data_IF_529374365104
#
_entry.id   IF_529374365104
#
_cell.length_a   1.000
_cell.length_b   1.000
_cell.length_c   1.000
_cell.angle_alpha   90.00
_cell.angle_beta   90.00
_cell.angle_gamma   90.00
#
_symmetry.space_group_name_H-M   'P 1'
#
loop_
_entity.id
_entity.type
_entity.pdbx_description
1 polymer ?
#
# COMPACT_ATOMS: atom_id res chain seq x y z
N UNK A 1 15.19 -6.02 -9.73
CA UNK A 1 15.69 -7.27 -8.88
C UNK A 1 14.31 -7.50 -7.60
N UNK A 2 13.37 -8.38 -7.59
CA UNK A 2 12.70 -8.45 -6.72
C UNK A 2 13.48 -9.20 -5.59
N UNK A 3 14.03 -8.25 -4.53
CA UNK A 3 14.23 -8.92 -3.12
C UNK A 3 12.92 -8.99 -2.16
N UNK A 4 13.03 -9.85 -1.92
CA UNK A 4 12.33 -10.21 -1.00
C UNK A 4 12.43 -10.39 0.09
N UNK A 5 12.51 -9.38 1.37
CA UNK A 5 12.61 -9.46 2.88
C UNK A 5 12.43 -10.72 3.66
N UNK A 6 12.80 -12.17 3.94
CA UNK A 6 12.47 -12.88 5.38
C UNK A 6 12.56 -12.78 6.33
N UNK A 7 13.28 -12.34 6.90
CA UNK A 7 13.85 -12.47 8.41
C UNK A 7 14.75 -11.69 8.88
N UNK A 8 15.12 -11.31 10.23
CA UNK A 8 16.36 -10.74 10.68
C UNK A 8 17.26 -12.05 11.87
N UNK A 9 17.92 -11.91 12.54
CA UNK A 9 18.40 -12.01 13.52
C UNK A 9 20.24 -11.03 13.83
N UNK A 10 19.99 -10.72 15.49
CA UNK A 10 21.12 -10.50 16.25
C UNK A 10 21.83 -10.80 15.90
N UNK A 11 22.87 -10.28 16.06
CA UNK A 11 24.40 -10.55 16.11
C UNK A 11 25.27 -9.54 17.03
N UNK A 12 25.43 -9.91 18.21
CA UNK A 12 25.77 -8.67 18.90
C UNK A 12 24.77 -7.35 19.63
N UNK A 13 25.70 -6.28 18.66
CA UNK A 13 24.90 -5.41 18.99
C UNK A 13 24.26 -4.58 17.39
N UNK A 14 24.60 -5.66 16.84
CA UNK A 14 23.86 -5.55 15.01
C UNK A 14 22.96 -6.37 14.55
N UNK A 15 22.31 -5.92 13.24
CA UNK A 15 21.03 -6.40 12.64
C UNK A 15 21.83 -7.14 11.75
N UNK A 16 21.38 -8.33 11.32
CA UNK A 16 22.03 -9.28 10.09
C UNK A 16 20.41 -9.75 9.53
N UNK A 17 20.23 -9.47 7.88
CA UNK A 17 18.94 -9.31 7.51
C UNK A 17 19.44 -10.64 6.34
N UNK A 18 17.95 -11.56 6.40
CA UNK A 18 17.98 -12.71 5.52
C UNK A 18 16.66 -11.94 4.43
N UNK A 19 17.42 -12.85 3.22
CA UNK A 19 16.60 -12.32 1.89
C UNK A 19 16.10 -13.62 1.22
N UNK A 20 14.87 -13.95 0.93
CA UNK A 20 14.60 -15.21 -0.07
C UNK A 20 15.34 -15.29 -1.55
N UNK A 21 15.86 -14.41 -2.17
CA UNK A 21 16.23 -14.60 -3.70
C UNK A 21 17.61 -13.83 -3.63
N UNK A 22 18.29 -13.46 -2.49
CA UNK A 22 19.86 -12.78 -2.62
C UNK A 22 20.45 -13.04 -1.20
N UNK A 23 21.99 -12.50 -1.35
CA UNK A 23 22.85 -12.72 -0.14
C UNK A 23 22.12 -12.02 1.15
N UNK A 24 22.13 -13.02 2.27
CA UNK A 24 22.34 -11.95 3.32
C UNK A 24 22.73 -11.06 3.57
N UNK A 25 22.91 -9.24 4.32
CA UNK A 25 23.44 -8.62 4.57
C UNK A 25 23.31 -8.44 6.04
N UNK A 26 24.35 -8.15 6.60
CA UNK A 26 25.14 -8.08 8.10
C UNK A 26 25.47 -6.31 8.18
N UNK A 27 25.34 -5.99 9.87
CA UNK A 27 26.45 -5.49 10.58
C UNK A 27 25.48 -4.04 10.62
N UNK A 28 24.16 -3.92 10.07
CA UNK A 28 23.18 -2.97 10.86
C UNK A 28 22.63 -2.18 11.76
N UNK A 29 22.77 -1.46 12.30
CA UNK A 29 22.23 -0.49 13.38
C UNK A 29 20.98 -0.83 13.93
N UNK A 30 19.82 -0.58 12.75
CA UNK A 30 18.62 -0.51 13.33
C UNK A 30 18.08 -1.12 12.17
N UNK A 31 16.99 -1.34 12.33
CA UNK A 31 16.17 -1.82 11.06
C UNK A 31 14.83 -1.49 11.19
N UNK A 32 14.28 -1.15 9.76
CA UNK A 32 13.18 -0.49 9.67
C UNK A 32 11.85 -1.70 8.89
N UNK A 33 11.14 -2.52 8.93
CA UNK A 33 10.14 -3.02 8.60
C UNK A 33 8.84 -2.37 7.58
N UNK A 34 8.67 -2.18 6.36
CA UNK A 34 7.68 -1.32 5.69
C UNK A 34 7.45 -2.18 4.42
N UNK A 35 7.48 -3.36 4.81
CA UNK A 35 7.31 -4.48 3.42
C UNK A 35 5.86 -4.71 3.08
N UNK A 36 4.70 -3.77 3.95
CA UNK A 36 3.17 -3.98 3.44
C UNK A 36 2.70 -5.49 3.72
N UNK A 37 2.18 -6.18 3.12
CA UNK A 37 1.62 -7.77 3.33
C UNK A 37 2.26 -8.74 4.66
N UNK A 38 4.23 -8.59 3.89
CA UNK A 38 4.99 -9.25 4.55
C UNK A 38 5.26 -9.15 6.26
N UNK A 39 4.58 -7.91 6.31
CA UNK A 39 4.96 -7.20 7.57
C UNK A 39 3.76 -8.67 8.70
N UNK A 40 3.16 -9.32 8.44
CA UNK A 40 2.05 -9.70 8.94
C UNK A 40 3.01 -10.64 9.57
N UNK A 41 3.77 -11.32 9.32
CA UNK A 41 4.34 -12.68 9.92
C UNK A 41 5.28 -11.94 10.92
N UNK A 42 5.53 -10.58 11.36
CA UNK A 42 6.10 -10.07 12.49
C UNK A 42 5.57 -9.76 13.20
N UNK A 43 4.14 -9.42 12.58
CA UNK A 43 2.87 -8.22 13.71
C UNK A 43 1.97 -9.10 13.31
N UNK A 44 1.74 -10.27 13.65
CA UNK A 44 0.71 -11.02 13.67
C UNK A 44 -0.94 -10.32 13.92
N UNK A 45 -2.09 -10.66 13.03
CA UNK A 45 -3.24 -9.98 13.14
C UNK A 45 -3.37 -9.05 12.18
N UNK A 46 -2.71 -8.48 11.70
CA UNK A 46 -2.90 -7.63 10.20
C UNK A 46 -4.08 -8.32 9.77
N UNK A 47 -5.04 -7.30 8.52
CA UNK A 47 -5.95 -7.39 8.00
C UNK A 47 -5.41 -7.36 6.39
N UNK A 48 -5.28 -8.30 5.56
CA UNK A 48 -5.02 -8.37 4.24
C UNK A 48 -6.40 -7.65 3.48
N UNK A 49 -6.19 -7.34 2.53
CA UNK A 49 -7.03 -6.91 1.36
C UNK A 49 -6.73 -6.78 0.00
N UNK A 50 -7.08 -7.43 -1.24
CA UNK A 50 -7.28 -6.70 -2.28
C UNK A 50 -7.35 -5.83 -3.14
N UNK A 51 -6.86 -5.15 -3.81
CA UNK A 51 -7.68 -3.90 -4.59
C UNK A 51 -7.10 -3.79 -5.50
N UNK A 52 -8.12 -3.63 -6.75
CA UNK A 52 -7.63 -3.86 -7.98
C UNK A 52 -7.88 -2.05 -8.76
N UNK A 53 -7.06 -2.11 -9.54
CA UNK A 53 -7.47 -0.24 -10.15
C UNK A 53 -7.95 -0.95 -11.66
N UNK A 54 -8.47 0.07 -12.29
CA UNK A 54 -8.53 -0.31 -14.62
C UNK A 54 -8.03 1.10 -14.31
N UNK A 55 -7.44 0.94 -15.30
CA UNK A 55 -6.74 2.37 -16.43
C UNK A 55 -7.31 1.93 -17.78
N UNK A 56 -8.08 3.08 -18.37
CA UNK A 56 -8.71 3.13 -19.16
C UNK A 56 -8.16 4.22 -20.46
N UNK A 57 -7.69 3.23 -21.41
CA UNK A 57 -6.62 3.49 -22.23
C UNK A 57 -8.02 4.14 -23.60
N UNK A 58 -8.68 5.65 -23.94
CA UNK A 58 -9.54 6.23 -24.66
C UNK A 58 -9.25 7.29 -25.56
N UNK A 59 -9.55 7.40 -26.79
CA UNK A 59 -8.96 8.34 -27.64
C UNK A 59 -9.50 9.32 -27.25
N UNK A 60 -10.63 9.80 -26.25
CA UNK A 60 -11.11 10.94 -26.06
C UNK A 60 -11.19 11.04 -24.13
N UNK A 61 -10.50 10.53 -23.50
CA UNK A 61 -10.54 10.49 -22.23
C UNK A 61 -11.47 11.43 -21.29
N UNK A 62 -11.85 11.27 -20.15
CA UNK A 62 -12.35 12.28 -19.21
C UNK A 62 -11.10 13.24 -18.99
N UNK A 63 -11.95 14.47 -19.56
CA UNK A 63 -11.06 15.64 -19.24
C UNK A 63 -11.09 16.35 -17.75
N UNK A 64 -10.04 16.25 -17.09
CA UNK A 64 -10.25 16.43 -15.58
C UNK A 64 -9.34 17.48 -14.97
N UNK A 65 -9.17 17.99 -14.68
CA UNK A 65 -8.15 18.55 -14.15
C UNK A 65 -7.94 18.53 -12.46
N UNK A 66 -8.57 17.68 -11.70
CA UNK A 66 -8.45 16.97 -10.61
C UNK A 66 -9.07 15.88 -10.14
N UNK A 67 -8.94 14.69 -9.51
CA UNK A 67 -9.34 13.68 -9.26
C UNK A 67 -10.71 13.82 -8.84
N UNK A 68 -11.44 13.10 -9.13
CA UNK A 68 -13.36 13.42 -8.33
C UNK A 68 -12.87 11.75 -7.33
N UNK A 69 -13.51 12.11 -6.34
CA UNK A 69 -13.65 11.14 -5.13
C UNK A 69 -14.95 10.82 -4.85
N UNK A 70 -15.53 9.66 -3.95
CA UNK A 70 -16.40 9.35 -3.73
C UNK A 70 -16.69 7.90 -3.25
N UNK A 71 -17.45 6.89 -3.43
CA UNK A 71 -17.49 5.68 -3.52
C UNK A 71 -16.57 4.64 -4.45
N UNK A 72 -15.05 5.20 -4.78
CA UNK A 72 -14.32 5.18 -5.85
C UNK A 72 -13.78 6.24 -5.79
N UNK A 73 -12.65 6.40 -7.24
CA UNK A 73 -12.03 7.52 -7.44
C UNK A 73 -12.21 7.31 -8.86
N UNK A 74 -11.68 8.59 -9.81
CA UNK A 74 -11.43 8.66 -11.16
C UNK A 74 -10.16 9.84 -11.00
N UNK A 75 -9.00 9.26 -11.61
CA UNK A 75 -8.19 10.28 -11.62
C UNK A 75 -7.65 11.04 -12.70
N UNK A 76 -7.24 12.22 -12.57
CA UNK A 76 -6.87 12.58 -14.01
C UNK A 76 -5.86 12.09 -15.23
N UNK A 77 -6.00 12.33 -16.58
CA UNK A 77 -5.33 11.09 -17.42
C UNK A 77 -3.96 11.06 -17.03
N UNK A 78 -3.00 10.06 -16.89
CA UNK A 78 -1.84 10.38 -17.16
C UNK A 78 -1.25 9.33 -18.42
N UNK A 79 -0.72 9.59 -19.87
CA UNK A 79 0.07 9.30 -20.88
C UNK A 79 -1.24 8.71 -21.47
N UNK A 80 -2.47 9.67 -21.42
CA UNK A 80 -3.74 9.21 -22.12
C UNK A 80 -4.45 7.65 -21.73
N UNK A 81 -4.42 7.43 -20.31
CA UNK A 81 -4.57 6.49 -19.28
C UNK A 81 -5.69 7.54 -18.27
N UNK A 82 -6.93 6.79 -18.14
CA UNK A 82 -7.16 7.36 -16.72
C UNK A 82 -7.86 6.11 -15.64
N UNK A 83 -7.06 6.22 -14.97
CA UNK A 83 -7.42 5.47 -13.99
C UNK A 83 -8.26 5.75 -12.56
N UNK A 84 -9.47 4.41 -12.21
CA UNK A 84 -10.25 4.35 -12.06
C UNK A 84 -9.81 3.62 -10.40
N UNK A 85 -10.25 3.61 -9.39
CA UNK A 85 -10.41 2.81 -8.16
C UNK A 85 -11.17 2.73 -7.37
N UNK A 86 -11.20 2.44 -6.35
CA UNK A 86 -10.67 0.72 -6.41
C UNK A 86 -11.85 -0.60 -6.30
N UNK A 87 -11.51 -1.76 -5.80
CA UNK A 87 -12.03 -2.47 -5.76
C UNK A 87 -11.71 -2.81 -4.07
N UNK A 88 -12.00 -3.45 -3.50
CA UNK A 88 -11.79 -4.11 -1.95
C UNK A 88 -12.61 -5.12 -1.57
N UNK A 89 -11.73 -6.36 -1.68
CA UNK A 89 -11.73 -7.66 -1.75
C UNK A 89 -11.07 -7.95 -0.11
N UNK A 90 -12.40 -8.67 0.59
CA UNK A 90 -11.75 -9.32 1.94
C UNK A 90 -11.56 -10.40 1.75
N UNK A 91 -12.22 -11.19 0.69
CA UNK A 91 -11.89 -12.70 0.58
C UNK A 91 -11.43 -12.63 -0.86
N UNK A 92 -10.17 -13.18 -0.61
CA UNK A 92 -9.58 -13.63 -2.09
C UNK A 92 -8.69 -14.99 -2.06
N UNK A 93 -8.61 -15.71 -2.80
CA UNK A 93 -8.04 -16.90 -3.43
C UNK A 93 -6.40 -16.72 -3.45
N UNK A 94 -6.44 -15.23 -4.64
CA UNK A 94 -4.82 -15.04 -5.00
C UNK A 94 -5.12 -13.74 -5.32
N UNK A 95 -3.61 -13.38 -5.91
CA UNK A 95 -3.50 -11.53 -5.62
C UNK A 95 -3.63 -11.55 -7.46
N UNK A 96 -3.89 -12.42 -8.43
CA UNK A 96 -3.99 -12.18 -9.60
C UNK A 96 -5.25 -11.02 -10.09
N UNK A 97 -4.84 -10.68 -11.24
CA UNK A 97 -6.47 -10.01 -11.80
C UNK A 97 -7.67 -10.70 -12.03
N UNK A 98 -8.38 -9.66 -11.84
CA UNK A 98 -10.18 -10.39 -12.20
C UNK A 98 -10.97 -9.18 -13.15
N UNK A 99 -11.02 -9.93 -14.33
CA UNK A 99 -11.46 -8.77 -15.45
C UNK A 99 -13.09 -8.77 -15.12
N UNK A 100 -13.83 -9.35 -14.39
CA UNK A 100 -15.13 -9.61 -13.94
C UNK A 100 -15.13 -8.20 -12.70
N UNK A 101 -14.06 -8.11 -11.73
CA UNK A 101 -13.91 -7.36 -10.76
C UNK A 101 -13.95 -5.76 -11.17
N UNK A 102 -12.83 -6.01 -11.99
CA UNK A 102 -12.93 -4.81 -13.13
C UNK A 102 -13.99 -4.25 -13.81
N UNK A 103 -14.86 -5.03 -14.54
CA UNK A 103 -16.07 -4.52 -15.52
C UNK A 103 -16.99 -3.85 -13.89
N UNK A 104 -17.34 -4.56 -12.45
CA UNK A 104 -17.79 -3.69 -11.87
C UNK A 104 -17.43 -3.01 -11.07
N UNK A 105 -16.31 -2.46 -11.30
CA UNK A 105 -15.85 -0.88 -10.63
C UNK A 105 -16.13 -0.22 -11.75
N UNK A 106 -16.00 -0.12 -12.83
CA UNK A 106 -16.21 0.44 -13.87
C UNK A 106 -17.98 0.65 -14.17
N UNK A 107 -18.67 -0.10 -13.79
CA UNK A 107 -20.03 0.38 -13.75
C UNK A 107 -20.26 0.74 -12.70
N UNK A 108 -19.92 0.57 -11.56
CA UNK A 108 -20.20 0.88 -10.68
C UNK A 108 -19.87 2.45 -10.07
N UNK A 109 -18.32 2.90 -11.18
CA UNK A 109 -18.01 4.18 -10.81
C UNK A 109 -19.03 5.01 -11.84
N UNK A 110 -19.22 4.17 -13.30
CA UNK A 110 -20.05 5.19 -14.43
C UNK A 110 -21.63 5.78 -13.58
N UNK A 111 -22.11 4.66 -12.52
CA UNK A 111 -23.34 5.40 -11.85
C UNK A 111 -22.96 6.02 -10.56
N UNK A 112 -22.26 5.89 -10.10
CA UNK A 112 -22.20 6.98 -8.69
C UNK A 112 -21.55 8.40 -9.38
N UNK A 113 -21.01 8.65 -10.17
CA UNK A 113 -20.22 9.92 -10.91
C UNK A 113 -21.37 10.68 -12.17
N UNK A 114 -22.27 9.53 -12.28
CA UNK A 114 -23.06 9.96 -13.19
C UNK A 114 -22.84 9.85 -14.93
N UNK A 115 -21.54 9.51 -15.31
CA UNK A 115 -20.75 9.41 -16.69
C UNK A 115 -20.91 8.40 -17.00
N UNK A 116 -20.71 8.47 -18.68
CA UNK A 116 -20.03 7.05 -19.58
C UNK A 116 -18.34 7.22 -19.45
N UNK A 117 -17.55 6.20 -19.56
CA UNK A 117 -16.04 6.26 -19.52
C UNK A 117 -16.23 5.18 -21.00
N UNK A 118 -15.24 6.19 -21.35
CA UNK A 118 -14.55 4.91 -23.03
C UNK A 118 -13.40 4.43 -22.49
N UNK A 119 -13.32 3.51 -23.35
CA UNK A 119 -11.65 2.80 -23.74
C UNK A 119 -12.06 1.50 -23.09
N UNK A 120 -13.18 0.73 -22.52
CA UNK A 120 -13.53 0.07 -21.71
C UNK A 120 -13.21 -1.53 -22.58
N UNK A 121 -12.91 -1.54 -24.03
CA UNK A 121 -12.21 -2.92 -24.70
C UNK A 121 -10.82 -2.52 -24.45
N UNK A 122 -9.67 -1.44 -23.96
CA UNK A 122 -8.50 -1.80 -23.63
C UNK A 122 -8.55 -1.52 -22.40
N UNK A 123 -9.05 -2.24 -21.91
CA UNK A 123 -8.58 -2.04 -20.47
C UNK A 123 -6.98 -2.63 -19.48
N UNK A 124 -6.90 -1.81 -18.95
CA UNK A 124 -5.47 -2.49 -18.28
C UNK A 124 -5.94 -2.18 -16.93
N UNK A 125 -4.99 -3.29 -16.36
CA UNK A 125 -5.56 -3.56 -14.52
C UNK A 125 -4.33 -4.13 -13.72
N UNK A 126 -4.21 -3.36 -12.74
CA UNK A 126 -3.87 -3.55 -11.56
C UNK A 126 -4.28 -4.23 -10.41
N UNK A 127 -3.56 -5.52 -9.75
CA UNK A 127 -3.85 -5.61 -8.43
C UNK A 127 -2.97 -5.69 -7.20
N UNK A 128 -3.15 -5.39 -6.10
CA UNK A 128 -2.43 -5.41 -4.85
C UNK A 128 -2.86 -5.31 -3.73
N UNK A 129 -2.12 -6.22 -2.70
CA UNK A 129 -2.37 -6.05 -1.20
C UNK A 129 -2.49 -5.14 -0.52
N UNK A 130 -3.35 -4.61 0.05
CA UNK A 130 -3.24 -3.58 1.41
C UNK A 130 -3.13 -4.25 3.08
N UNK A 131 -3.16 -4.06 3.57
CA UNK A 131 -2.45 -4.15 4.77
C UNK A 131 -3.59 -2.77 5.98
N UNK A 132 -4.38 -3.24 7.00
CA UNK A 132 -5.20 -2.98 7.61
C UNK A 132 -4.55 -3.51 9.21
N UNK A 133 -5.30 -2.89 10.17
CA UNK A 133 -5.71 -3.17 11.21
C UNK A 133 -6.96 -3.76 11.52
N UNK A 134 -7.50 -4.46 12.84
CA UNK A 134 -8.71 -4.72 13.27
C UNK A 134 -9.68 -3.24 13.67
N UNK A 135 -8.81 -2.16 14.31
CA UNK A 135 -9.24 -1.55 14.73
C UNK A 135 -9.01 0.13 13.80
N UNK A 136 -8.66 -0.22 12.45
CA UNK A 136 -8.50 0.80 11.16
C UNK A 136 -7.19 1.92 11.92
N UNK A 137 -6.34 1.52 13.35
CA UNK A 137 -5.28 2.38 13.09
C UNK A 137 -3.87 2.01 12.41
N UNK A 138 -3.39 2.62 12.19
CA UNK A 138 -1.63 2.34 11.82
C UNK A 138 -1.29 2.00 12.60
N UNK A 139 0.48 1.27 12.39
CA UNK A 139 1.10 1.13 13.48
C UNK A 139 2.92 1.41 13.00
N UNK A 140 3.52 2.08 13.80
CA UNK A 140 4.47 2.78 13.79
C UNK A 140 4.91 2.57 15.09
N UNK A 141 6.08 1.67 15.38
CA UNK A 141 6.62 1.63 16.54
C UNK A 141 7.77 0.80 16.70
N UNK A 142 8.14 0.49 17.79
CA UNK A 142 9.37 -0.47 17.83
C UNK A 142 8.91 -2.09 18.19
N UNK A 143 8.98 -2.91 17.75
CA UNK A 143 8.22 -4.45 17.63
C UNK A 143 9.33 -5.29 18.54
N UNK A 144 10.80 -4.76 18.56
CA UNK A 144 12.02 -5.46 19.49
C UNK A 144 13.14 -4.50 19.03
N UNK A 145 14.04 -4.21 20.23
CA UNK A 145 15.37 -3.51 19.98
C UNK A 145 16.17 -3.90 19.24
N UNK A 146 16.07 -2.34 18.63
CA UNK A 146 16.51 -1.51 17.42
C UNK A 146 15.92 -1.96 16.16
N UNK A 147 14.89 -2.91 16.05
CA UNK A 147 13.79 -3.29 15.18
C UNK A 147 12.47 -2.81 15.55
N UNK A 148 11.89 -1.75 14.26
CA UNK A 148 10.85 -0.73 14.13
C UNK A 148 10.48 -1.81 12.65
N UNK A 149 8.94 -1.12 13.34
CA UNK A 149 8.16 -1.50 11.72
C UNK A 149 6.94 -0.38 11.53
N UNK A 150 6.18 -0.03 10.70
CA UNK A 150 5.50 0.40 10.12
C UNK A 150 4.58 -0.14 9.17
N UNK A 151 3.17 0.28 9.36
CA UNK A 151 1.88 -0.37 8.54
C UNK A 151 0.51 -0.20 8.88
N UNK A 152 -0.22 -1.74 8.39
CA UNK A 152 -1.30 -1.43 8.30
C UNK A 152 -1.89 -0.07 8.29
N UNK A 153 -1.68 0.64 7.09
CA UNK A 153 -1.88 1.89 6.89
C UNK A 153 -3.41 2.18 6.01
N UNK A 154 -3.97 1.23 5.60
CA UNK A 154 -4.49 0.74 4.75
C UNK A 154 -4.69 1.60 3.58
N UNK A 155 -5.77 2.69 3.29
CA UNK A 155 -6.03 3.53 2.43
C UNK A 155 -5.25 4.94 2.52
N UNK A 156 -4.86 5.14 3.61
CA UNK A 156 -4.32 6.50 4.23
C UNK A 156 -2.51 6.34 4.29
N UNK A 157 -2.12 5.32 3.49
CA UNK A 157 -0.57 5.26 3.46
C UNK A 157 0.03 6.65 2.98
N UNK A 158 -0.63 7.01 1.61
CA UNK A 158 0.22 8.23 1.38
C UNK A 158 0.19 9.70 2.45
N UNK A 159 -1.12 9.67 3.04
CA UNK A 159 -1.51 10.94 4.00
C UNK A 159 -0.61 10.53 4.98
N UNK A 160 -0.75 9.25 5.65
CA UNK A 160 -0.25 8.89 7.46
C UNK A 160 1.35 8.91 7.04
N UNK A 161 1.92 7.96 6.07
CA UNK A 161 3.25 7.23 5.55
C UNK A 161 4.20 8.17 6.32
N UNK A 162 4.42 9.42 5.62
CA UNK A 162 5.45 10.51 5.85
C UNK A 162 5.59 11.19 7.51
N UNK A 163 4.16 11.04 7.99
CA UNK A 163 4.36 11.75 9.61
C UNK A 163 4.81 10.75 10.12
N UNK A 164 4.80 9.09 10.20
CA UNK A 164 5.12 7.97 10.89
C UNK A 164 6.69 7.71 10.69
N UNK A 165 6.07 8.20 9.31
CA UNK A 165 7.89 7.71 9.10
C UNK A 165 8.95 8.70 10.02
N UNK A 166 8.63 9.99 9.56
CA UNK A 166 9.80 10.93 10.69
C UNK A 166 9.20 10.35 12.40
N UNK A 167 8.11 10.18 13.02
CA UNK A 167 7.90 9.39 14.04
C UNK A 167 8.55 8.16 14.29
N UNK A 168 9.26 7.41 13.59
CA UNK A 168 10.00 6.26 13.35
C UNK A 168 11.22 6.93 13.52
N UNK A 169 11.87 7.45 12.94
CA UNK A 169 13.23 8.03 12.57
C UNK A 169 13.56 9.18 14.10
N UNK A 170 12.49 9.98 14.51
CA UNK A 170 12.62 10.68 15.78
C UNK A 170 12.74 9.30 17.47
N UNK A 171 12.58 8.07 17.17
CA UNK A 171 12.60 7.03 17.82
C UNK A 171 13.82 6.67 17.88
N UNK A 172 14.63 6.11 16.55
CA UNK A 172 15.91 5.73 16.10
C UNK A 172 17.02 7.19 16.65
N UNK A 173 16.30 7.86 16.49
CA UNK A 173 17.63 9.09 16.69
C UNK A 173 17.50 9.70 17.69
N UNK A 174 16.54 9.24 18.63
CA UNK A 174 16.07 9.85 20.11
C UNK A 174 16.07 11.10 20.36
N UNK A 175 15.39 11.98 19.49
CA UNK A 175 15.63 12.94 19.06
C UNK A 175 13.15 13.49 19.89
N UNK A 176 13.20 14.48 19.85
CA UNK A 176 11.56 14.35 20.27
C UNK A 176 10.42 14.12 19.43
N UNK A 177 9.81 13.37 19.77
CA UNK A 177 8.51 12.47 19.43
C UNK A 177 7.60 13.89 18.70
N UNK A 178 7.42 13.48 16.85
CA UNK A 178 6.99 14.41 16.40
C UNK A 178 5.14 15.17 16.29
N UNK A 179 4.88 13.80 17.18
CA UNK A 179 3.37 13.53 17.56
C UNK A 179 2.93 13.86 18.38
N UNK A 180 4.32 14.36 19.28
CA UNK A 180 3.60 14.71 20.86
C UNK A 180 3.63 16.35 21.31
N UNK A 181 3.53 17.02 20.08
CA UNK A 181 3.35 18.59 20.00
C UNK A 181 1.73 18.88 19.65
N UNK A 182 0.78 18.84 20.18
CA UNK A 182 -0.57 19.48 20.05
C UNK A 182 -1.34 18.99 21.30
#
# INVERSE_FOLDING_TARGET
NNYSFDNWSKNKSKIDITFQNQDNKSGFDDLVIANGPGLEKHLPGLKISKGQLVGLHARQPLDLDLPLNSAGYILPKENDVTWIGSTHEKEFTDIDISYEAGHELIERTEKNFQISLAGKENMLMRASLRTGSKDRLPFAGKIEENVYAIGALGSRGFSLGPILGEFIASLINRSPNPLSTG
#
